data_IF_314681428044
#
_entry.id   IF_314681428044
#
_cell.length_a   1.000
_cell.length_b   1.000
_cell.length_c   1.000
_cell.angle_alpha   90.00
_cell.angle_beta   90.00
_cell.angle_gamma   90.00
#
_symmetry.space_group_name_H-M   'P 1'
#
loop_
_entity.id
_entity.type
_entity.pdbx_description
1 polymer ?
#
# COMPACT_ATOMS: atom_id res chain seq x y z
N UNK A 1 -24.97 70.72 28.35
CA UNK A 1 -24.85 69.58 28.49
C UNK A 1 -23.58 68.92 27.55
N UNK A 2 -22.53 68.89 28.00
CA UNK A 2 -21.43 68.36 27.43
C UNK A 2 -21.21 66.76 26.77
N UNK A 3 -21.42 66.69 25.56
CA UNK A 3 -21.66 64.95 25.56
C UNK A 3 -19.92 64.80 25.08
N UNK A 4 -19.38 63.76 25.53
CA UNK A 4 -17.83 63.34 25.44
C UNK A 4 -18.17 61.86 24.30
N UNK A 5 -17.54 61.81 23.37
CA UNK A 5 -17.49 61.35 22.13
C UNK A 5 -15.89 60.45 21.76
N UNK A 6 -16.29 59.06 22.74
CA UNK A 6 -15.34 57.83 23.06
C UNK A 6 -14.99 57.25 21.70
N UNK A 7 -14.13 58.09 20.71
CA UNK A 7 -13.71 56.81 19.50
C UNK A 7 -12.93 55.73 19.89
N UNK A 8 -13.43 54.78 19.90
CA UNK A 8 -12.62 53.10 20.24
C UNK A 8 -12.06 52.72 19.25
N UNK A 9 -10.42 52.91 18.54
CA UNK A 9 -10.04 52.26 17.78
C UNK A 9 -9.91 51.21 18.15
N UNK A 10 -10.48 50.26 17.61
CA UNK A 10 -9.93 48.74 17.05
C UNK A 10 -9.44 48.26 16.20
N UNK A 11 -7.88 48.07 16.68
CA UNK A 11 -6.96 47.73 15.95
C UNK A 11 -7.19 46.34 15.63
N UNK A 12 -7.75 46.29 14.26
CA UNK A 12 -7.79 44.76 13.79
C UNK A 12 -6.15 44.03 13.72
N UNK A 13 -5.63 43.24 14.76
CA UNK A 13 -4.49 42.80 14.25
C UNK A 13 -5.47 41.31 13.36
N UNK A 14 -5.02 41.26 12.21
CA UNK A 14 -5.61 40.53 11.41
C UNK A 14 -4.47 39.14 11.67
N UNK A 15 -4.96 38.40 12.08
CA UNK A 15 -3.95 36.87 12.35
C UNK A 15 -4.53 36.39 10.75
N UNK A 16 -2.78 35.92 10.30
CA UNK A 16 -2.75 35.25 8.88
C UNK A 16 -2.29 33.49 9.58
N UNK A 17 -3.00 33.25 10.34
CA UNK A 17 -2.67 31.55 10.39
C UNK A 17 -2.56 30.63 9.20
N UNK A 18 -1.90 30.96 8.80
CA UNK A 18 -1.27 30.02 7.76
C UNK A 18 -0.73 28.24 8.33
N UNK A 19 -2.09 28.23 8.77
CA UNK A 19 -1.36 26.79 9.24
C UNK A 19 -1.93 25.38 8.27
N UNK A 20 -1.35 25.44 7.39
CA UNK A 20 -1.06 23.92 6.57
C UNK A 20 -0.82 23.09 7.53
N UNK A 21 -1.68 22.14 8.17
CA UNK A 21 -1.38 21.02 9.05
C UNK A 21 -1.59 20.51 8.08
N UNK A 22 -0.30 19.61 7.78
CA UNK A 22 0.01 18.69 6.56
C UNK A 22 -0.59 17.65 7.12
N UNK A 23 -1.99 16.95 6.38
CA UNK A 23 -2.59 15.74 6.91
C UNK A 23 -2.04 14.98 6.91
N UNK A 24 -1.31 14.52 7.85
CA UNK A 24 -0.62 12.79 7.92
C UNK A 24 -1.15 11.87 6.67
N UNK A 25 -0.43 11.04 5.84
CA UNK A 25 -0.64 10.04 5.22
C UNK A 25 -0.86 9.10 5.66
N UNK A 26 -1.81 7.83 6.10
CA UNK A 26 -1.57 6.93 6.85
C UNK A 26 -1.19 5.69 6.23
N UNK A 27 -0.18 6.03 4.83
CA UNK A 27 -0.02 4.58 3.91
C UNK A 27 0.78 5.37 3.05
N UNK A 28 2.04 6.14 3.45
CA UNK A 28 2.90 7.23 2.51
C UNK A 28 3.61 6.38 1.46
N UNK A 29 3.75 4.38 2.12
CA UNK A 29 4.49 3.45 1.20
C UNK A 29 4.24 2.58 0.29
N UNK A 30 2.01 3.01 0.22
CA UNK A 30 1.20 2.27 -1.18
C UNK A 30 1.92 2.93 -2.43
N UNK A 31 2.40 2.13 -3.49
CA UNK A 31 3.03 2.33 -4.82
C UNK A 31 1.87 1.61 -5.66
N UNK A 32 0.80 2.90 -6.38
CA UNK A 32 -0.32 2.52 -7.52
C UNK A 32 0.38 1.97 -8.66
N UNK A 33 0.10 0.79 -9.09
CA UNK A 33 1.01 0.01 -10.28
C UNK A 33 -0.22 0.30 -11.38
N UNK A 34 -0.17 1.38 -12.09
CA UNK A 34 -1.18 1.14 -13.06
C UNK A 34 -0.85 0.54 -14.47
N UNK A 35 -2.11 -0.07 -15.13
CA UNK A 35 -1.62 -0.85 -16.47
C UNK A 35 -2.85 -0.33 -17.04
N UNK A 36 -3.26 -0.91 -18.33
CA UNK A 36 -4.09 -0.98 -19.19
C UNK A 36 -5.20 -2.46 -18.88
N UNK A 37 -4.76 -3.53 -18.65
CA UNK A 37 -5.23 -4.64 -18.24
C UNK A 37 -5.21 -4.75 -16.84
N UNK A 38 -4.67 -5.39 -15.35
CA UNK A 38 -5.06 -5.19 -14.34
C UNK A 38 -3.96 -4.14 -13.31
N UNK A 39 -4.79 -3.44 -12.73
CA UNK A 39 -3.97 -2.28 -11.90
C UNK A 39 -3.98 -3.00 -10.64
N UNK A 40 -2.67 -2.81 -10.27
CA UNK A 40 -2.59 -3.33 -9.08
C UNK A 40 -1.60 -2.44 -7.79
N UNK A 41 -1.13 -2.71 -6.54
CA UNK A 41 -0.53 -2.33 -5.90
C UNK A 41 0.92 -2.43 -5.22
N UNK A 42 1.83 -2.23 -5.14
CA UNK A 42 2.95 -2.36 -4.25
C UNK A 42 3.35 -1.59 -3.26
N UNK A 43 4.71 -1.89 -2.54
CA UNK A 43 5.41 -1.11 -1.63
C UNK A 43 6.56 -0.74 -1.82
N UNK A 44 6.70 0.75 -1.93
CA UNK A 44 8.18 1.42 -1.66
C UNK A 44 8.88 0.57 -0.65
N UNK A 45 10.24 -0.17 -0.89
CA UNK A 45 11.20 -0.74 0.63
C UNK A 45 12.34 0.11 0.57
N UNK A 46 12.50 1.03 -0.56
CA UNK A 46 13.77 1.43 -0.99
C UNK A 46 13.28 2.84 -1.85
N UNK A 47 14.10 3.86 -1.48
CA UNK A 47 14.32 4.71 -2.04
C UNK A 47 13.98 4.87 -3.81
N UNK A 48 14.77 3.70 -4.33
CA UNK A 48 13.74 3.10 -5.72
C UNK A 48 13.77 2.12 -6.70
N UNK A 49 13.30 1.35 -5.45
CA UNK A 49 12.77 -0.32 -5.40
C UNK A 49 11.50 -0.31 -4.46
N UNK A 50 10.59 -0.57 -5.31
CA UNK A 50 9.07 -1.34 -4.93
C UNK A 50 9.69 -2.63 -5.25
N UNK A 51 8.80 -3.24 -3.69
CA UNK A 51 8.06 -4.76 -3.92
C UNK A 51 6.56 -5.18 -4.34
N UNK A 52 6.45 -6.08 -4.89
CA UNK A 52 5.15 -6.16 -5.93
C UNK A 52 4.55 -7.31 -5.53
N UNK A 53 3.38 -7.81 -6.32
CA UNK A 53 2.84 -8.94 -6.76
C UNK A 53 3.80 -9.47 -8.01
N UNK A 54 4.20 -10.54 -8.05
CA UNK A 54 4.28 -11.07 -9.25
C UNK A 54 3.36 -11.04 -10.64
N UNK A 55 2.28 -11.62 -10.57
CA UNK A 55 1.23 -11.51 -11.06
C UNK A 55 0.92 -10.37 -11.73
N UNK A 56 0.98 -9.23 -10.83
CA UNK A 56 1.16 -7.70 -11.53
C UNK A 56 2.03 -7.47 -12.82
N UNK A 57 2.74 -8.01 -13.59
CA UNK A 57 3.48 -8.13 -14.64
C UNK A 57 2.94 -7.87 -15.73
N UNK A 58 2.85 -6.79 -16.29
CA UNK A 58 1.43 -5.81 -17.08
C UNK A 58 2.89 -5.15 -18.09
N UNK A 59 2.59 -5.41 -19.50
CA UNK A 59 2.79 -4.18 -20.25
C UNK A 59 2.66 -3.03 -20.25
N UNK A 60 3.49 -1.69 -20.55
CA UNK A 60 3.23 -0.53 -20.35
C UNK A 60 2.54 0.13 -18.49
N UNK A 61 3.53 -0.49 -17.79
CA UNK A 61 3.43 -0.16 -16.48
C UNK A 61 4.11 0.87 -16.07
N UNK A 62 2.99 1.66 -15.08
CA UNK A 62 3.47 2.97 -14.72
C UNK A 62 3.38 3.16 -13.32
N UNK A 63 4.83 3.48 -12.98
CA UNK A 63 4.73 3.31 -11.34
C UNK A 63 4.08 4.86 -10.72
N UNK A 64 3.22 4.84 -9.97
CA UNK A 64 2.58 5.92 -9.42
C UNK A 64 2.81 5.98 -8.24
N UNK A 65 2.96 7.39 -7.48
CA UNK A 65 3.35 7.44 -6.00
C UNK A 65 2.76 8.93 -5.20
N UNK A 66 2.75 9.44 -4.14
CA UNK A 66 2.03 10.03 -3.71
C UNK A 66 0.61 10.78 -3.34
N UNK A 67 0.24 11.57 -3.98
CA UNK A 67 -1.51 11.59 -3.86
C UNK A 67 -1.78 11.15 -5.16
N UNK A 68 -3.00 10.42 -4.85
CA UNK A 68 -3.82 9.29 -5.92
C UNK A 68 -4.85 10.08 -6.10
N UNK A 69 -5.47 11.41 -5.37
CA UNK A 69 -6.40 11.64 -5.60
C UNK A 69 -6.55 12.14 -7.45
N UNK A 70 -7.54 12.20 -7.99
CA UNK A 70 -8.07 12.53 -9.40
C UNK A 70 -8.28 14.46 -8.99
N UNK A 71 -8.07 14.83 -9.96
CA UNK A 71 -8.12 16.60 -9.97
C UNK A 71 -7.53 17.33 -8.57
N UNK A 72 -6.50 16.40 -7.77
CA UNK A 72 -6.44 16.85 -6.87
C UNK A 72 -4.48 17.05 -7.06
N UNK A 73 -4.46 18.01 -7.12
CA UNK A 73 -2.95 18.21 -7.12
C UNK A 73 -1.98 18.71 -5.68
N UNK A 74 -1.37 18.37 -5.18
CA UNK A 74 -0.88 18.49 -3.65
C UNK A 74 0.91 18.63 -3.87
N UNK A 75 1.25 18.34 -5.41
CA UNK A 75 3.33 18.60 -4.99
C UNK A 75 3.55 16.95 -4.65
N UNK A 76 2.54 16.42 -3.96
CA UNK A 76 3.46 14.97 -3.87
C UNK A 76 3.30 14.04 -5.06
N UNK A 77 2.65 14.40 -6.21
CA UNK A 77 2.08 13.35 -7.25
C UNK A 77 3.71 12.78 -7.83
N UNK A 78 4.35 11.08 -7.77
CA UNK A 78 5.37 11.18 -8.67
C UNK A 78 5.03 9.94 -9.12
N UNK A 79 5.67 10.03 -10.69
CA UNK A 79 5.42 9.04 -11.61
C UNK A 79 6.45 8.94 -12.56
N UNK A 80 6.62 7.46 -12.10
CA UNK A 80 8.19 7.02 -12.14
C UNK A 80 8.39 5.22 -13.19
N UNK A 81 9.15 5.91 -14.25
CA UNK A 81 9.04 4.29 -15.05
C UNK A 81 10.17 3.40 -14.31
N UNK A 82 9.50 1.69 -14.35
CA UNK A 82 10.78 0.93 -14.34
C UNK A 82 11.37 1.16 -15.04
N UNK A 83 12.65 0.43 -14.94
CA UNK A 83 13.96 0.09 -15.25
C UNK A 83 14.30 -1.05 -15.28
N UNK A 84 13.92 -2.07 -14.28
CA UNK A 84 14.17 -3.06 -14.01
C UNK A 84 13.07 -4.21 -13.26
N UNK A 85 12.83 -5.37 -14.07
CA UNK A 85 12.02 -5.91 -13.27
C UNK A 85 12.28 -7.51 -12.53
N UNK A 86 12.47 -7.62 -11.77
CA UNK A 86 12.70 -8.93 -11.20
C UNK A 86 11.96 -9.82 -10.37
N UNK A 87 11.32 -10.89 -11.35
CA UNK A 87 10.21 -11.92 -10.85
C UNK A 87 11.15 -13.25 -9.68
N UNK A 88 10.02 -13.06 -8.67
CA UNK A 88 11.01 -14.60 -7.87
C UNK A 88 10.83 -15.56 -8.65
N UNK A 89 12.21 -16.37 -8.86
CA UNK A 89 12.40 -17.29 -9.88
C UNK A 89 11.81 -18.68 -10.20
N UNK A 90 10.92 -18.76 -9.04
CA UNK A 90 10.11 -19.90 -8.69
C UNK A 90 8.51 -19.82 -8.53
N UNK A 91 8.34 -18.48 -8.94
CA UNK A 91 6.89 -18.09 -9.41
C UNK A 91 6.36 -18.71 -10.51
N UNK A 92 5.38 -20.01 -10.16
CA UNK A 92 4.86 -20.86 -11.35
C UNK A 92 3.00 -21.08 -10.85
N UNK A 93 2.31 -20.96 -11.46
CA UNK A 93 1.05 -21.52 -11.08
C UNK A 93 0.69 -22.36 -10.01
N UNK A 94 1.99 -23.53 -10.19
CA UNK A 94 1.96 -24.60 -9.13
C UNK A 94 2.47 -23.70 -7.63
N UNK A 95 2.65 -22.64 -7.72
CA UNK A 95 3.67 -22.14 -5.85
C UNK A 95 3.01 -20.79 -5.53
N UNK A 96 1.60 -20.66 -5.79
CA UNK A 96 1.06 -18.70 -6.02
C UNK A 96 1.38 -18.51 -4.65
N UNK A 97 2.56 -19.00 -3.66
CA UNK A 97 2.94 -18.74 -2.52
C UNK A 97 3.86 -17.38 -2.78
N UNK A 98 4.58 -17.96 -3.81
CA UNK A 98 6.18 -17.63 -4.43
C UNK A 98 5.95 -16.40 -5.10
N UNK A 99 4.80 -15.31 -4.81
CA UNK A 99 3.77 -14.32 -6.06
C UNK A 99 4.72 -13.02 -5.49
N UNK A 100 6.07 -12.58 -5.97
CA UNK A 100 6.70 -11.28 -5.50
C UNK A 100 7.38 -11.34 -6.84
N UNK A 101 7.42 -9.99 -6.61
CA UNK A 101 8.85 -9.31 -7.85
C UNK A 101 9.29 -8.43 -6.89
N UNK A 102 10.06 -7.38 -7.56
CA UNK A 102 11.05 -6.17 -7.53
C UNK A 102 10.90 -5.24 -8.98
N UNK A 103 10.40 -4.38 -8.38
CA UNK A 103 10.45 -2.88 -9.53
C UNK A 103 11.38 -1.83 -9.05
N UNK A 104 12.75 -2.04 -9.68
CA UNK A 104 13.77 -1.09 -9.83
C UNK A 104 13.31 0.63 -10.57
N UNK A 105 12.92 1.35 -10.12
CA UNK A 105 12.40 2.75 -10.69
C UNK A 105 13.67 3.74 -11.16
N UNK A 106 13.34 4.59 -12.15
CA UNK A 106 14.32 5.05 -13.25
C UNK A 106 15.22 6.01 -12.70
N UNK A 107 14.35 6.33 -11.53
CA UNK A 107 15.25 7.76 -10.70
C UNK A 107 14.31 7.32 -9.11
N UNK A 108 15.53 7.49 -8.19
CA UNK A 108 15.03 7.16 -6.90
C UNK A 108 13.69 8.24 -6.50
N UNK A 109 12.74 7.76 -5.72
CA UNK A 109 11.56 8.62 -5.13
C UNK A 109 12.08 9.43 -4.43
N UNK A 110 11.44 10.40 -4.45
CA UNK A 110 11.36 11.85 -3.85
C UNK A 110 10.70 11.72 -2.75
N UNK A 111 11.40 11.87 -1.26
CA UNK A 111 10.46 10.99 0.10
C UNK A 111 10.25 12.52 0.44
N UNK A 112 8.63 12.41 0.96
CA UNK A 112 7.76 13.65 1.57
C UNK A 112 6.70 12.87 2.28
N UNK A 113 5.72 13.88 2.98
CA UNK A 113 4.68 13.24 3.53
C UNK A 113 3.63 12.08 3.57
N UNK A 114 3.61 12.04 2.02
CA UNK A 114 3.03 10.85 1.24
C UNK A 114 4.20 9.97 0.31
N UNK A 115 5.03 10.13 0.48
CA UNK A 115 5.83 8.78 0.05
C UNK A 115 7.48 8.66 0.83
N UNK A 116 7.37 7.81 1.42
CA UNK A 116 7.92 7.13 2.77
C UNK A 116 8.38 5.61 2.34
N UNK A 117 9.28 4.84 2.22
CA UNK A 117 9.67 3.48 2.04
C UNK A 117 9.06 2.96 3.76
N UNK A 118 8.60 1.68 3.17
CA UNK A 118 8.27 0.72 4.46
C UNK A 118 9.15 -0.02 4.70
N UNK A 119 9.66 -0.69 5.63
CA UNK A 119 10.81 -1.60 6.27
C UNK A 119 10.27 -2.66 6.16
N UNK A 120 11.43 -3.61 5.55
CA UNK A 120 10.46 -5.12 5.13
C UNK A 120 10.71 -5.64 6.42
N UNK A 121 10.37 -6.96 6.71
CA UNK A 121 9.89 -7.94 8.06
C UNK A 121 11.35 -8.49 7.94
N UNK A 122 11.84 -8.65 9.85
CA UNK A 122 12.39 -9.13 10.40
C UNK A 122 12.60 -10.35 11.12
N UNK A 123 12.04 -10.93 11.16
CA UNK A 123 11.29 -11.87 12.03
C UNK A 123 10.11 -12.47 11.63
N UNK A 124 9.26 -13.49 11.79
CA UNK A 124 8.09 -14.04 11.48
C UNK A 124 7.09 -13.43 12.39
N UNK A 125 6.02 -13.12 12.14
CA UNK A 125 5.16 -12.96 12.80
C UNK A 125 4.25 -13.76 13.48
N UNK A 126 4.33 -13.56 14.85
CA UNK A 126 3.18 -14.89 15.78
C UNK A 126 1.98 -14.44 15.21
N UNK A 127 1.19 -16.10 15.12
CA UNK A 127 -0.43 -16.19 14.84
C UNK A 127 -1.38 -15.12 16.36
N UNK A 128 -2.07 -15.05 16.27
CA UNK A 128 -2.81 -13.72 16.85
C UNK A 128 -2.17 -12.53 17.14
N UNK A 129 -0.91 -11.79 16.39
CA UNK A 129 -0.78 -10.55 16.41
C UNK A 129 -1.87 -9.90 15.57
N UNK A 130 -2.34 -8.82 15.87
CA UNK A 130 -3.29 -7.63 15.39
C UNK A 130 -2.16 -6.83 14.36
N UNK A 131 -2.66 -6.81 13.29
CA UNK A 131 -1.83 -5.95 12.24
C UNK A 131 -2.73 -5.32 11.78
N UNK A 132 -1.79 -4.30 10.99
CA UNK A 132 -2.50 -3.30 9.67
C UNK A 132 -2.76 -3.62 8.27
N UNK A 133 -3.38 -4.01 7.88
CA UNK A 133 -3.79 -4.15 6.53
C UNK A 133 -3.84 -3.15 5.49
N UNK A 134 -3.16 -2.50 4.79
CA UNK A 134 -2.99 -1.11 4.10
C UNK A 134 -3.33 -1.39 2.54
N UNK A 135 -4.00 -0.77 2.15
CA UNK A 135 -4.58 -1.38 -0.01
C UNK A 135 -5.36 0.36 -0.14
N UNK A 136 -5.36 -0.06 -1.86
CA UNK A 136 -5.79 1.16 -2.15
C UNK A 136 -7.16 0.53 -2.69
N UNK A 137 -8.35 1.59 -3.12
CA UNK A 137 -9.76 1.70 -3.16
C UNK A 137 -10.56 2.68 -4.37
N UNK A 138 -11.05 2.25 -4.83
CA UNK A 138 -11.86 3.63 -5.45
C UNK A 138 -13.33 4.36 -4.69
N UNK A 139 -12.71 5.76 -5.30
CA UNK A 139 -13.87 6.55 -4.81
C UNK A 139 -14.77 6.68 -5.52
N UNK A 140 -16.11 6.63 -5.25
CA UNK A 140 -17.41 7.13 -5.76
C UNK A 140 -17.17 8.21 -6.87
N UNK A 141 -16.16 9.35 -6.47
CA UNK A 141 -16.30 10.70 -6.84
C UNK A 141 -15.10 10.53 -8.14
N UNK A 142 -14.25 9.69 -8.47
CA UNK A 142 -13.28 9.27 -9.62
C UNK A 142 -14.19 8.33 -10.38
N UNK A 143 -15.19 8.40 -10.58
CA UNK A 143 -16.17 7.22 -11.65
C UNK A 143 -15.43 5.91 -11.71
N UNK A 144 -14.71 5.56 -11.18
CA UNK A 144 -14.32 3.85 -11.05
C UNK A 144 -13.00 4.09 -12.05
N UNK A 145 -12.27 5.15 -12.31
CA UNK A 145 -11.28 5.41 -13.38
C UNK A 145 -10.00 4.97 -12.33
N UNK A 146 -9.63 5.36 -11.54
CA UNK A 146 -8.27 4.45 -10.45
C UNK A 146 -8.72 4.90 -9.30
N UNK A 147 -7.74 3.92 -8.47
CA UNK A 147 -8.12 3.93 -7.17
C UNK A 147 -7.32 5.57 -6.52
N UNK A 148 -8.18 5.89 -5.64
CA UNK A 148 -7.71 6.88 -5.03
C UNK A 148 -8.20 7.05 -3.53
N UNK A 149 -8.61 6.22 -2.70
CA UNK A 149 -8.65 6.32 -1.32
C UNK A 149 -7.68 4.90 -1.35
N UNK A 150 -6.82 5.83 0.45
CA UNK A 150 -6.53 4.51 0.95
C UNK A 150 -7.58 3.80 2.08
N UNK A 151 -7.18 2.32 1.81
CA UNK A 151 -8.14 1.51 3.56
C UNK A 151 -6.92 0.93 4.09
N UNK A 152 -7.29 0.88 5.09
CA UNK A 152 -6.47 0.65 6.34
C UNK A 152 -7.82 -0.18 6.71
N UNK A 153 -7.52 -1.23 7.38
CA UNK A 153 -8.10 -2.41 8.17
C UNK A 153 -7.40 -3.20 9.68
N UNK A 154 -7.74 -3.73 10.92
CA UNK A 154 -6.59 -3.83 11.60
C UNK A 154 -7.42 -5.50 11.78
N UNK A 155 -6.33 -6.57 11.49
CA UNK A 155 -6.76 -8.02 11.49
C UNK A 155 -5.48 -9.22 12.10
N UNK A 156 -5.99 -9.67 13.16
CA UNK A 156 -5.03 -11.21 13.49
C UNK A 156 -4.58 -12.38 12.60
N UNK A 157 -3.39 -12.46 12.36
CA UNK A 157 -2.44 -13.34 11.91
C UNK A 157 -3.40 -14.67 12.35
N UNK A 158 -3.60 -15.54 11.53
CA UNK A 158 -3.54 -16.94 11.75
C UNK A 158 -2.49 -17.82 11.46
N UNK A 159 -2.86 -18.86 12.60
CA UNK A 159 -1.79 -20.04 12.40
C UNK A 159 -1.78 -20.99 11.00
N UNK A 160 -1.07 -21.58 10.78
CA UNK A 160 -0.69 -22.29 9.26
C UNK A 160 -1.55 -23.48 9.15
N UNK A 161 -1.66 -23.53 10.67
CA UNK A 161 -2.69 -24.72 10.77
C UNK A 161 -3.84 -24.61 10.65
N UNK A 162 -4.36 -23.41 11.28
CA UNK A 162 -5.89 -22.61 11.06
C UNK A 162 -6.12 -22.33 9.05
N UNK A 163 -4.87 -21.65 9.13
CA UNK A 163 -5.38 -21.44 7.26
C UNK A 163 -5.77 -22.57 6.61
N UNK A 164 -5.07 -23.30 6.84
CA UNK A 164 -4.77 -24.92 6.25
C UNK A 164 -6.21 -25.55 6.08
N UNK A 165 -7.45 -24.94 7.44
CA UNK A 165 -8.49 -25.58 7.52
C UNK A 165 -9.77 -24.29 6.41
N UNK A 166 -8.51 -23.80 6.12
CA UNK A 166 -9.89 -23.43 4.95
C UNK A 166 -9.52 -23.09 3.56
N UNK A 167 -10.78 -23.10 2.42
CA UNK A 167 -11.07 -23.32 1.66
C UNK A 167 -9.66 -22.39 0.83
N UNK A 168 -9.23 -21.34 1.00
CA UNK A 168 -8.14 -20.22 0.64
C UNK A 168 -6.77 -20.74 0.73
N UNK A 169 -6.79 -21.64 2.22
CA UNK A 169 -5.48 -21.61 2.87
C UNK A 169 -4.93 -22.94 2.03
N UNK A 170 -5.94 -23.65 1.92
CA UNK A 170 -5.66 -25.49 1.37
C UNK A 170 -4.57 -25.57 0.08
N UNK A 171 -4.83 -24.43 -0.54
CA UNK A 171 -3.98 -24.54 -1.52
C UNK A 171 -2.89 -23.39 -1.65
N UNK A 172 -2.41 -22.84 -0.27
CA UNK A 172 -1.27 -21.82 -0.29
C UNK A 172 -0.49 -21.87 1.05
N UNK A 173 0.26 -23.09 1.01
CA UNK A 173 0.73 -23.71 1.75
C UNK A 173 2.09 -22.52 1.81
N UNK A 174 2.26 -22.41 3.27
CA UNK A 174 3.59 -21.61 3.39
C UNK A 174 3.60 -19.52 3.70
N UNK A 175 2.17 -19.47 2.96
CA UNK A 175 2.05 -18.12 2.78
C UNK A 175 1.30 -17.56 4.30
N UNK A 176 1.44 -16.44 4.52
CA UNK A 176 1.11 -15.69 5.24
C UNK A 176 -0.56 -15.46 5.33
N UNK A 177 -1.60 -15.90 6.30
CA UNK A 177 -2.55 -16.07 6.34
C UNK A 177 -3.47 -14.66 7.49
N UNK A 178 -4.53 -13.91 6.96
CA UNK A 178 -4.69 -13.29 7.83
C UNK A 178 -6.55 -13.11 7.97
N UNK A 179 -6.68 -12.84 8.89
CA UNK A 179 -8.81 -13.28 9.58
C UNK A 179 -9.21 -12.48 9.07
N UNK A 180 -9.95 -12.12 7.88
CA UNK A 180 -10.88 -10.80 8.12
C UNK A 180 -12.06 -10.80 6.70
N UNK A 181 -13.00 -10.75 7.13
CA UNK A 181 -14.38 -10.62 6.41
C UNK A 181 -13.91 -9.62 5.52
N UNK A 182 -13.64 -10.03 3.96
CA UNK A 182 -13.77 -8.90 2.60
C UNK A 182 -15.13 -8.51 2.06
N UNK A 183 -15.99 -7.45 3.19
CA UNK A 183 -17.24 -7.12 2.43
C UNK A 183 -16.89 -6.36 1.41
N UNK A 184 -17.37 -7.41 -0.29
CA UNK A 184 -17.89 -6.31 -0.88
C UNK A 184 -19.10 -5.60 -1.40
N UNK A 185 -18.62 -4.03 -0.66
CA UNK A 185 -19.83 -3.01 -0.27
C UNK A 185 -20.23 -2.54 -2.27
N UNK A 186 -19.42 -2.50 -2.86
CA UNK A 186 -19.25 -1.35 -3.88
C UNK A 186 -19.45 -2.26 -5.60
N UNK A 187 -19.83 -1.83 -5.92
CA UNK A 187 -19.75 -1.95 -7.48
C UNK A 187 -18.48 -1.56 -8.51
N UNK A 188 -17.57 -0.85 -8.20
CA UNK A 188 -16.74 -0.97 -8.77
C UNK A 188 -15.73 -1.04 -8.18
N UNK A 189 -14.53 -1.84 -8.54
CA UNK A 189 -13.45 -2.37 -8.29
C UNK A 189 -13.19 -3.11 -6.77
N UNK A 190 -12.04 -3.96 -6.41
CA UNK A 190 -12.35 -4.92 -5.52
C UNK A 190 -11.06 -3.86 -4.83
N UNK A 191 -11.13 -3.78 -3.55
CA UNK A 191 -10.25 -3.22 -2.75
C UNK A 191 -8.78 -3.63 -2.93
N UNK A 192 -7.99 -3.42 -3.17
CA UNK A 192 -6.19 -4.05 -3.29
C UNK A 192 -5.99 -3.84 -2.03
N UNK A 193 -6.23 -5.04 -1.12
CA UNK A 193 -5.81 -4.85 0.08
C UNK A 193 -3.87 -5.34 -0.27
N UNK A 194 -3.44 -4.51 -0.23
CA UNK A 194 -2.29 -5.13 -0.58
C UNK A 194 -1.21 -5.69 0.06
N UNK A 195 -0.77 -5.29 1.42
CA UNK A 195 -0.22 -5.13 2.59
C UNK A 195 -0.85 -5.71 3.84
N UNK A 196 0.34 -6.57 4.55
CA UNK A 196 -0.01 -6.81 5.69
C UNK A 196 1.14 -6.25 6.56
N UNK A 197 1.17 -5.29 7.63
CA UNK A 197 2.21 -4.50 8.36
C UNK A 197 1.94 -4.88 9.97
N UNK A 198 2.91 -5.73 10.33
CA UNK A 198 3.00 -5.71 11.74
C UNK A 198 4.31 -4.98 12.34
N UNK A 199 3.85 -4.66 13.66
CA UNK A 199 5.14 -3.75 14.04
C UNK A 199 5.82 -2.95 13.16
N UNK A 200 5.21 -1.88 12.76
CA UNK A 200 5.55 -0.92 11.24
C UNK A 200 6.74 -1.82 10.23
N UNK A 201 6.77 -3.06 10.22
CA UNK A 201 7.24 -3.65 9.15
C UNK A 201 6.11 -4.01 8.09
N UNK A 202 6.68 -4.14 7.20
CA UNK A 202 5.99 -4.86 5.69
C UNK A 202 5.87 -6.89 5.94
N UNK A 203 5.30 -7.12 6.29
CA UNK A 203 4.95 -8.38 6.80
C UNK A 203 4.60 -9.56 5.34
N UNK A 204 3.62 -9.32 4.65
CA UNK A 204 2.25 -9.68 3.80
C UNK A 204 2.56 -9.25 2.32
N UNK A 205 2.20 -9.80 1.51
CA UNK A 205 2.06 -8.64 0.17
C UNK A 205 1.35 -9.68 -1.04
N UNK A 206 -0.52 -9.48 -1.08
CA UNK A 206 -1.19 -9.56 -1.35
C UNK A 206 -1.30 -10.90 -2.21
N UNK A 207 -1.52 -12.10 -2.70
CA UNK A 207 -1.53 -13.50 -3.61
C UNK A 207 -2.77 -12.84 -3.95
N UNK A 208 -3.16 -13.02 -5.74
CA UNK A 208 -4.07 -13.07 -6.58
C UNK A 208 -5.41 -12.96 -5.98
N UNK A 209 -6.17 -13.51 -6.82
CA UNK A 209 -7.85 -13.11 -6.65
C UNK A 209 -8.59 -13.24 -5.75
N UNK A 210 -8.99 -12.69 -4.50
CA UNK A 210 -9.85 -13.09 -3.25
C UNK A 210 -11.38 -13.25 -3.33
N UNK A 211 -11.45 -14.38 -4.10
CA UNK A 211 -12.73 -14.79 -4.56
C UNK A 211 -14.07 -14.78 -3.08
N UNK A 212 -13.76 -13.97 -2.26
CA UNK A 212 -15.01 -13.92 -0.93
C UNK A 212 -14.00 -14.88 -0.17
N UNK A 213 -14.60 -14.52 1.63
CA UNK A 213 -14.15 -15.75 2.41
C UNK A 213 -13.78 -14.86 3.33
N UNK A 214 -13.25 -15.51 4.82
CA UNK A 214 -12.89 -15.05 6.03
C UNK A 214 -10.97 -14.81 6.16
N UNK A 215 -10.53 -15.11 4.92
CA UNK A 215 -9.51 -14.90 5.50
C UNK A 215 -8.52 -14.75 4.36
N UNK A 216 -7.69 -13.27 4.14
CA UNK A 216 -6.75 -13.46 3.12
C UNK A 216 -4.92 -14.06 3.36
N UNK A 217 -4.98 -14.00 1.56
CA UNK A 217 -3.99 -14.94 1.46
C UNK A 217 -2.38 -13.71 1.44
N UNK A 218 -1.36 -13.86 1.94
CA UNK A 218 -0.22 -13.08 1.84
C UNK A 218 1.04 -13.58 1.50
N UNK A 219 2.04 -13.37 0.28
CA UNK A 219 3.65 -13.81 0.40
C UNK A 219 4.13 -13.68 1.23
N UNK A 220 4.13 -14.09 2.25
CA UNK A 220 5.01 -14.11 3.64
C UNK A 220 6.53 -13.57 3.35
N UNK A 221 6.69 -12.01 3.70
CA UNK A 221 7.83 -11.56 3.04
C UNK A 221 9.14 -11.83 3.83
N UNK A 222 8.73 -12.13 5.30
CA UNK A 222 10.33 -12.38 6.09
C UNK A 222 11.20 -13.57 5.24
N UNK A 223 10.19 -14.59 4.37
CA UNK A 223 10.89 -15.72 3.84
C UNK A 223 12.19 -15.41 2.81
N UNK A 224 11.60 -14.24 1.78
CA UNK A 224 12.28 -13.65 1.04
C UNK A 224 13.52 -12.78 1.47
N UNK A 225 13.53 -12.40 2.58
CA UNK A 225 14.69 -10.66 3.44
C UNK A 225 15.66 -10.75 2.55
N UNK A 226 16.90 -12.14 2.64
CA UNK A 226 17.83 -12.91 2.06
C UNK A 226 17.83 -12.82 0.59
N UNK A 227 16.75 -12.73 -0.04
CA UNK A 227 16.52 -12.77 -1.88
C UNK A 227 16.20 -11.14 -2.21
N UNK A 228 15.23 -10.42 -1.51
CA UNK A 228 15.25 -8.88 -1.55
C UNK A 228 16.02 -8.01 -1.24
N UNK A 229 17.14 -8.18 -0.14
CA UNK A 229 18.46 -7.60 0.32
C UNK A 229 19.57 -7.71 -0.64
N UNK A 230 19.62 -9.05 -1.20
CA UNK A 230 20.53 -9.27 -2.18
C UNK A 230 19.98 -8.28 -3.75
N UNK A 231 19.34 -8.24 -3.89
CA UNK A 231 18.45 -7.84 -5.22
C UNK A 231 18.81 -6.06 -4.94
N UNK A 232 18.54 -5.99 -3.77
CA UNK A 232 18.58 -4.09 -3.55
C UNK A 232 19.88 -4.22 -2.86
N UNK A 233 21.12 -4.23 -3.32
CA UNK A 233 21.72 -3.85 -2.82
C UNK A 233 22.09 -2.39 -3.51
N UNK A 234 22.78 -1.19 -3.21
CA UNK A 234 23.00 -0.25 -3.89
C UNK A 234 23.73 -0.11 -4.58
N UNK A 235 23.90 -0.39 -5.87
CA UNK A 235 25.19 -0.64 -7.31
C UNK A 235 25.62 0.57 -7.30
#
# INVERSE_FOLDING_TARGET
MKFIFYLSILAGTSFFAHSSVQKEDHAPYLVYLKSHFNPCVGVLIKTQWVLAPAHCYLPNLKVMLGNFKSRVRDGTEQTISPVQIIRYWNYSHSSPQDDLMLIKLAKPAAFNHKVQPLPIATSNVRPGTVCLLSGLDWSQQNSGRHPDLRQNLEAPVMSDKECQKTEQGKSHRNSLCVKFVKVFSRIFGEVAVATVICKNKLQGIEVGHFMGGDVGIYTNVYKYVSWIEKNTKDK
#
